data_IF_481857460571
#
_entry.id   IF_481857460571
#
_cell.length_a   1.000
_cell.length_b   1.000
_cell.length_c   1.000
_cell.angle_alpha   90.00
_cell.angle_beta   90.00
_cell.angle_gamma   90.00
#
_symmetry.space_group_name_H-M   'P 1'
#
loop_
_entity.id
_entity.type
_entity.pdbx_description
1 polymer ?
#
# COMPACT_ATOMS: atom_id res chain seq x y z
N UNK A 1 21.09 -8.40 1.17
CA UNK A 1 19.49 -8.87 2.25
C UNK A 1 19.52 -10.30 2.05
N UNK A 2 19.25 -11.01 1.72
CA UNK A 2 18.82 -12.20 2.20
C UNK A 2 19.72 -13.31 2.97
N UNK A 3 20.67 -12.69 2.97
CA UNK A 3 21.39 -13.79 3.90
C UNK A 3 20.85 -13.70 5.66
N UNK A 4 20.68 -11.84 5.81
CA UNK A 4 20.54 -11.66 7.13
C UNK A 4 19.41 -12.38 7.51
N UNK A 5 18.33 -12.17 6.63
CA UNK A 5 17.36 -12.95 6.92
C UNK A 5 17.55 -14.46 6.87
N UNK A 6 18.23 -15.27 6.04
CA UNK A 6 18.78 -16.68 6.31
C UNK A 6 19.35 -16.74 8.18
N UNK A 7 20.23 -16.07 7.94
CA UNK A 7 20.77 -15.65 9.33
C UNK A 7 19.90 -16.15 10.66
N UNK A 8 19.08 -14.83 10.39
CA UNK A 8 17.98 -15.00 11.48
C UNK A 8 17.04 -16.47 11.43
N UNK A 9 16.72 -16.74 10.43
CA UNK A 9 15.99 -18.17 10.60
C UNK A 9 16.54 -18.76 11.13
N UNK A 10 18.25 -19.26 10.64
CA UNK A 10 18.76 -20.64 11.62
C UNK A 10 19.28 -20.31 13.62
N UNK A 11 18.84 -18.52 13.86
CA UNK A 11 19.16 -18.29 15.27
C UNK A 11 17.68 -18.89 16.02
N UNK A 12 16.61 -18.85 15.50
CA UNK A 12 15.44 -19.76 15.92
C UNK A 12 15.20 -20.82 15.19
N UNK A 13 15.50 -21.44 14.41
CA UNK A 13 15.64 -23.13 14.23
C UNK A 13 15.95 -23.82 15.48
N UNK A 14 14.52 -24.67 15.81
CA UNK A 14 14.24 -25.15 16.77
C UNK A 14 13.55 -24.78 18.17
N UNK A 15 13.04 -23.06 17.77
CA UNK A 15 12.54 -22.58 19.11
C UNK A 15 11.42 -22.89 18.69
N UNK A 16 10.33 -22.63 19.55
CA UNK A 16 8.71 -22.80 19.11
C UNK A 16 8.40 -21.18 18.85
N UNK A 17 7.95 -21.90 17.81
CA UNK A 17 6.80 -20.03 17.20
C UNK A 17 5.58 -19.75 17.76
N UNK A 18 5.89 -19.26 19.21
CA UNK A 18 4.94 -18.32 19.83
C UNK A 18 5.37 -16.72 19.35
N UNK A 19 3.92 -16.13 19.36
CA UNK A 19 3.88 -14.73 19.03
C UNK A 19 5.00 -13.64 19.26
N UNK A 20 5.59 -13.88 20.59
CA UNK A 20 6.80 -13.27 20.77
C UNK A 20 7.75 -13.98 20.51
N UNK A 21 8.11 -15.00 20.31
CA UNK A 21 9.33 -15.23 19.60
C UNK A 21 9.27 -15.12 18.18
N UNK A 22 8.24 -14.86 17.66
CA UNK A 22 7.77 -14.09 15.56
C UNK A 22 8.24 -12.53 15.93
N UNK A 23 7.57 -11.88 16.99
CA UNK A 23 7.91 -10.78 17.33
C UNK A 23 9.08 -10.57 17.31
N UNK A 24 9.89 -11.11 18.47
CA UNK A 24 11.31 -11.51 18.61
C UNK A 24 12.70 -11.34 17.39
N UNK A 25 11.67 -12.54 16.52
CA UNK A 25 12.43 -12.73 15.32
C UNK A 25 12.29 -11.65 14.20
N UNK A 26 11.63 -10.78 14.40
CA UNK A 26 11.28 -9.82 12.89
C UNK A 26 12.36 -8.28 13.84
N UNK A 27 11.72 -8.04 15.18
CA UNK A 27 13.16 -7.14 15.61
C UNK A 27 14.58 -7.17 15.32
N UNK A 28 14.73 -8.45 15.82
CA UNK A 28 16.07 -9.24 15.46
C UNK A 28 16.80 -8.63 13.93
N UNK A 29 15.65 -8.79 13.32
CA UNK A 29 16.25 -9.08 11.47
C UNK A 29 16.06 -7.56 11.15
N UNK A 30 14.87 -6.63 11.81
CA UNK A 30 15.33 -5.01 11.92
C UNK A 30 16.62 -4.28 11.84
N UNK A 31 16.98 -4.52 13.51
CA UNK A 31 18.12 -4.08 14.16
C UNK A 31 18.98 -4.26 13.09
N UNK A 32 19.57 -5.71 12.51
CA UNK A 32 20.50 -6.33 11.90
C UNK A 32 20.62 -5.50 10.85
N UNK A 33 19.38 -5.36 9.86
CA UNK A 33 19.07 -4.81 8.39
C UNK A 33 19.94 -3.06 8.49
N UNK A 34 19.05 -2.86 9.59
CA UNK A 34 19.43 -1.27 10.00
C UNK A 34 21.29 -1.04 10.45
N UNK A 35 21.91 -2.03 11.00
CA UNK A 35 23.01 -1.99 11.20
C UNK A 35 23.98 -2.23 9.78
N UNK A 36 23.53 -3.19 9.27
CA UNK A 36 23.84 -3.48 8.04
C UNK A 36 23.75 -2.64 7.04
N UNK A 37 22.66 -1.66 7.08
CA UNK A 37 22.67 -0.40 5.78
C UNK A 37 23.66 1.23 6.29
N UNK A 38 23.65 1.19 8.01
CA UNK A 38 24.63 1.84 8.44
C UNK A 38 26.12 1.57 8.05
N UNK A 39 26.37 0.49 8.26
CA UNK A 39 28.31 -0.19 7.70
C UNK A 39 28.65 -0.03 6.01
N UNK A 40 27.47 -0.04 5.23
CA UNK A 40 27.10 0.60 3.62
C UNK A 40 27.45 1.71 3.36
N UNK A 41 26.47 2.39 4.52
CA UNK A 41 26.69 3.65 4.15
C UNK A 41 28.46 4.48 4.87
N UNK A 42 28.66 4.01 6.24
CA UNK A 42 29.95 3.89 5.98
C UNK A 42 30.89 3.70 4.77
N UNK A 43 30.55 3.29 3.92
CA UNK A 43 31.75 2.78 2.96
C UNK A 43 32.30 1.47 2.88
N UNK A 44 31.80 0.16 3.63
CA UNK A 44 31.82 -0.78 3.73
C UNK A 44 31.69 -2.08 2.25
N UNK A 45 32.39 -2.97 2.09
CA UNK A 45 31.57 -4.05 1.54
C UNK A 45 30.63 -4.52 1.73
N UNK A 46 29.35 -4.98 0.97
CA UNK A 46 28.45 -5.97 1.55
C UNK A 46 28.81 -7.01 1.41
N UNK A 47 30.09 -7.91 1.77
CA UNK A 47 30.62 -9.40 2.30
C UNK A 47 30.78 -9.05 3.50
N UNK A 48 32.06 -7.79 3.44
CA UNK A 48 32.44 -7.43 4.76
C UNK A 48 31.05 -6.66 6.22
N UNK A 49 30.17 -5.54 5.57
CA UNK A 49 29.62 -5.26 5.97
C UNK A 49 28.77 -6.76 7.07
N UNK A 50 27.84 -7.45 6.33
CA UNK A 50 27.43 -8.93 6.56
C UNK A 50 28.28 -9.42 7.59
N UNK A 51 29.82 -9.53 7.37
CA UNK A 51 30.50 -10.35 8.41
C UNK A 51 30.32 -9.57 10.09
N UNK A 52 30.38 -8.49 9.49
CA UNK A 52 30.53 -7.60 11.03
C UNK A 52 29.06 -7.52 11.31
N UNK A 53 28.13 -7.49 11.21
CA UNK A 53 26.79 -7.54 11.37
C UNK A 53 26.34 -8.71 12.24
N UNK A 54 27.01 -9.95 11.26
CA UNK A 54 26.92 -11.33 12.38
C UNK A 54 28.08 -10.98 13.67
N UNK A 55 28.60 -10.47 13.58
CA UNK A 55 29.66 -10.86 14.46
C UNK A 55 29.37 -10.40 15.28
N UNK A 56 28.65 -9.50 15.20
CA UNK A 56 28.06 -8.46 16.60
C UNK A 56 27.15 -8.76 17.34
N UNK A 57 26.35 -10.06 16.99
CA UNK A 57 24.75 -10.79 17.46
C UNK A 57 25.78 -11.72 19.00
N UNK A 58 26.10 -11.23 20.07
CA UNK A 58 26.58 -12.72 21.13
C UNK A 58 25.45 -13.39 21.89
N UNK A 59 25.07 -13.95 21.14
CA UNK A 59 24.11 -15.35 21.66
C UNK A 59 22.68 -14.62 22.05
N UNK A 60 21.79 -15.33 21.70
CA UNK A 60 20.16 -15.22 21.83
C UNK A 60 19.98 -16.04 23.15
N UNK A 61 20.57 -17.09 23.86
CA UNK A 61 20.17 -18.03 24.55
C UNK A 61 19.90 -17.08 26.31
N UNK A 62 20.55 -16.34 26.56
CA UNK A 62 20.66 -15.22 27.56
C UNK A 62 19.51 -14.53 27.53
N UNK A 63 19.21 -14.01 25.95
CA UNK A 63 17.66 -13.10 26.21
C UNK A 63 16.84 -13.95 26.38
N UNK A 64 16.65 -14.99 26.22
CA UNK A 64 15.55 -15.78 26.14
C UNK A 64 15.29 -16.87 28.06
N UNK A 65 16.46 -16.77 28.42
CA UNK A 65 16.39 -16.97 29.89
C UNK A 65 15.48 -16.38 30.89
N UNK A 66 14.99 -14.82 30.54
CA UNK A 66 14.47 -14.34 31.80
C UNK A 66 12.81 -14.73 31.91
N UNK A 67 12.73 -15.59 31.52
CA UNK A 67 11.10 -15.86 31.41
C UNK A 67 11.13 -17.60 32.32
N UNK A 68 10.91 -17.76 33.75
CA UNK A 68 11.45 -18.93 34.10
C UNK A 68 9.98 -19.51 34.24
N UNK A 69 9.08 -19.67 33.36
CA UNK A 69 8.04 -20.70 33.31
C UNK A 69 8.41 -21.84 33.65
N UNK A 70 7.05 -22.91 34.70
CA UNK A 70 7.47 -23.96 35.85
C UNK A 70 8.02 -24.88 34.75
N UNK A 71 9.48 -25.47 35.82
CA UNK A 71 9.79 -26.80 35.01
C UNK A 71 9.43 -27.64 35.70
N UNK A 72 8.12 -28.87 34.30
CA UNK A 72 7.73 -30.45 34.46
C UNK A 72 8.03 -30.51 33.48
N UNK A 73 8.47 -31.56 33.15
CA UNK A 73 9.26 -32.65 33.79
C UNK A 73 10.17 -33.28 32.20
N UNK A 74 11.18 -34.24 32.78
CA UNK A 74 11.63 -34.73 33.97
C UNK A 74 13.28 -35.03 34.22
N UNK A 75 13.78 -35.06 35.41
CA UNK A 75 14.82 -35.55 35.39
C UNK A 75 15.83 -36.55 34.85
N UNK A 76 17.20 -36.33 34.12
CA UNK A 76 17.95 -37.35 33.59
C UNK A 76 18.69 -38.23 34.82
N UNK A 77 17.62 -39.63 34.69
CA UNK A 77 18.77 -40.72 36.03
C UNK A 77 18.60 -41.53 35.09
N UNK A 78 19.97 -42.38 35.04
CA UNK A 78 20.98 -43.23 34.02
C UNK A 78 20.84 -44.99 34.32
N UNK A 79 21.15 -46.08 33.72
CA UNK A 79 21.52 -47.15 33.24
C UNK A 79 20.76 -48.11 33.76
N UNK A 80 20.63 -49.24 33.26
CA UNK A 80 21.62 -50.13 33.23
C UNK A 80 21.12 -51.16 31.71
N UNK A 81 22.03 -52.17 31.39
CA UNK A 81 22.29 -52.71 30.45
C UNK A 81 21.39 -54.18 29.93
N UNK A 82 20.66 -54.52 28.90
CA UNK A 82 20.98 -56.14 27.88
C UNK A 82 20.46 -56.51 27.30
N UNK A 83 21.21 -57.03 26.12
CA UNK A 83 20.64 -58.17 25.22
C UNK A 83 19.53 -58.15 24.68
N UNK A 84 18.90 -58.69 23.07
CA UNK A 84 20.10 -59.14 22.15
C UNK A 84 18.77 -60.00 21.07
N UNK A 85 19.58 -59.67 19.62
CA UNK A 85 18.84 -60.50 18.79
C UNK A 85 17.70 -60.46 18.08
N UNK A 86 16.83 -61.05 16.83
CA UNK A 86 17.39 -61.51 15.54
C UNK A 86 16.75 -60.59 14.15
N UNK A 87 17.90 -60.88 13.07
CA UNK A 87 17.99 -61.29 11.83
C UNK A 87 16.58 -61.89 10.66
N UNK A 88 17.67 -61.59 9.95
CA UNK A 88 16.49 -61.83 8.31
C UNK A 88 15.53 -60.81 8.02
N UNK A 89 15.38 -60.77 6.92
CA UNK A 89 15.59 -60.84 5.45
C UNK A 89 15.04 -59.88 4.47
N UNK A 90 16.14 -59.44 3.39
CA UNK A 90 16.41 -60.25 1.89
C UNK A 90 14.81 -60.45 1.38
N UNK A 91 14.73 -60.34 -0.08
CA UNK A 91 15.57 -59.31 -0.62
C UNK A 91 14.96 -58.71 -2.39
N UNK A 92 15.07 -58.14 -3.02
CA UNK A 92 14.73 -58.18 -4.48
C UNK A 92 13.29 -57.74 -4.92
N UNK A 93 12.68 -57.07 -5.98
CA UNK A 93 13.09 -56.28 -7.53
C UNK A 93 12.84 -57.56 -8.91
N UNK A 94 12.86 -56.59 -9.82
CA UNK A 94 11.72 -56.55 -10.34
C UNK A 94 11.72 -57.07 -11.92
N UNK A 95 10.46 -57.52 -12.31
CA UNK A 95 9.86 -56.84 -14.02
C UNK A 95 8.82 -57.02 -14.36
N UNK A 96 8.18 -56.08 -15.50
CA UNK A 96 8.44 -56.07 -16.94
C UNK A 96 7.27 -57.73 -17.22
N UNK A 97 6.07 -56.84 -17.73
CA UNK A 97 5.98 -56.75 -19.37
C UNK A 97 4.31 -56.22 -20.29
N UNK A 98 4.72 -56.02 -21.09
CA UNK A 98 3.55 -55.92 -21.84
C UNK A 98 3.54 -56.15 -23.81
N UNK A 99 3.35 -55.79 -24.75
CA UNK A 99 1.93 -55.69 -24.94
C UNK A 99 1.46 -56.74 -26.56
N UNK A 100 0.32 -56.92 -26.99
CA UNK A 100 -0.43 -57.41 -28.31
C UNK A 100 -2.04 -56.29 -28.72
N UNK A 101 -2.28 -56.12 -29.25
CA UNK A 101 -2.55 -55.97 -30.87
C UNK A 101 -3.68 -56.81 -31.10
N UNK A 102 -4.45 -57.34 -32.44
CA UNK A 102 -4.58 -55.71 -33.67
C UNK A 102 -5.63 -56.26 -34.29
N UNK A 103 -6.31 -55.68 -35.26
CA UNK A 103 -6.35 -54.22 -35.88
C UNK A 103 -7.74 -53.65 -36.88
N UNK A 104 -8.67 -53.85 -37.72
CA UNK A 104 -8.81 -53.16 -39.10
C UNK A 104 -10.31 -53.23 -39.53
N UNK A 105 -10.41 -51.85 -40.36
CA UNK A 105 -11.33 -52.23 -41.92
C UNK A 105 -11.12 -51.22 -42.68
N UNK A 106 -11.25 -50.82 -43.98
CA UNK A 106 -10.78 -49.97 -44.65
C UNK A 106 -11.58 -49.16 -45.33
N UNK A 107 -11.70 -47.87 -46.24
CA UNK A 107 -12.45 -46.55 -47.02
C UNK A 107 -13.13 -47.19 -47.84
N UNK A 108 -13.90 -46.40 -49.06
CA UNK A 108 -13.00 -45.35 -49.18
C UNK A 108 -13.70 -43.75 -49.78
N UNK A 109 -13.58 -43.00 -50.71
CA UNK A 109 -13.55 -41.83 -51.05
C UNK A 109 -14.06 -41.82 -52.62
N UNK A 110 -14.44 -40.54 -52.89
CA UNK A 110 -14.60 -38.97 -52.91
C UNK A 110 -15.92 -38.63 -53.90
N UNK A 111 -16.32 -37.23 -53.51
CA UNK A 111 -16.94 -36.41 -55.06
C UNK A 111 -16.73 -34.72 -54.52
N UNK A 112 -16.59 -33.98 -55.73
CA UNK A 112 -16.33 -32.45 -55.31
C UNK A 112 -17.28 -31.43 -54.89
N UNK A 113 -16.20 -30.31 -55.18
CA UNK A 113 -16.40 -28.95 -55.73
C UNK A 113 -17.79 -28.14 -55.45
N UNK A 114 -17.91 -27.08 -55.33
CA UNK A 114 -18.35 -25.87 -55.76
C UNK A 114 -17.44 -25.04 -55.28
N UNK A 115 -18.11 -23.29 -55.82
CA UNK A 115 -16.48 -22.37 -56.24
C UNK A 115 -17.46 -21.16 -55.61
N UNK A 116 -16.95 -20.37 -54.37
CA UNK A 116 -17.37 -18.86 -54.31
C UNK A 116 -16.08 -18.28 -53.68
N UNK A 117 -15.34 -17.13 -54.94
CA UNK A 117 -13.93 -16.80 -54.12
C UNK A 117 -14.49 -14.98 -54.02
N UNK A 118 -13.53 -14.86 -52.72
CA UNK A 118 -13.10 -13.24 -52.86
C UNK A 118 -11.69 -12.98 -52.09
N UNK A 119 -10.97 -12.71 -52.99
CA UNK A 119 -9.85 -11.95 -53.15
C UNK A 119 -8.86 -11.73 -51.43
N UNK A 120 -7.66 -12.23 -51.69
CA UNK A 120 -6.33 -11.87 -50.48
C UNK A 120 -5.85 -10.93 -50.90
N UNK A 121 -5.29 -10.01 -50.04
CA UNK A 121 -3.98 -9.20 -50.04
C UNK A 121 -4.30 -7.60 -50.93
N UNK A 122 -3.88 -6.70 -50.66
CA UNK A 122 -2.35 -6.63 -49.89
C UNK A 122 -2.08 -5.78 -48.45
N UNK A 123 -1.12 -5.87 -47.39
CA UNK A 123 -0.72 -5.44 -46.70
C UNK A 123 -0.41 -3.91 -47.28
N UNK A 124 -0.62 -3.04 -46.69
CA UNK A 124 -0.24 -1.57 -46.88
C UNK A 124 0.46 -1.25 -45.56
N UNK A 125 2.06 -0.95 -45.63
CA UNK A 125 2.62 -0.25 -44.40
C UNK A 125 2.82 0.92 -44.71
N UNK A 126 3.00 2.24 -43.86
CA UNK A 126 3.92 3.26 -43.83
C UNK A 126 2.83 4.43 -43.77
N UNK A 127 2.24 5.61 -43.36
CA UNK A 127 3.63 6.13 -42.85
C UNK A 127 3.48 6.82 -41.27
N UNK A 128 4.89 5.88 -40.58
CA UNK A 128 4.74 6.50 -39.08
C UNK A 128 5.13 8.31 -39.17
N UNK A 129 3.93 9.02 -38.85
CA UNK A 129 4.28 10.98 -38.77
C UNK A 129 5.13 10.86 -37.65
N UNK A 130 6.38 11.26 -37.80
CA UNK A 130 7.22 11.57 -36.36
C UNK A 130 6.59 12.85 -36.10
N UNK A 131 5.38 12.68 -34.81
CA UNK A 131 5.03 13.85 -34.29
C UNK A 131 6.07 15.22 -32.91
N UNK A 132 7.26 14.21 -33.19
CA UNK A 132 8.65 14.93 -32.25
C UNK A 132 8.55 16.58 -32.51
N UNK A 133 8.71 17.03 -33.70
CA UNK A 133 9.10 18.63 -33.41
C UNK A 133 7.85 19.46 -32.72
N UNK A 134 6.61 19.04 -32.25
CA UNK A 134 5.42 19.55 -31.77
C UNK A 134 5.89 19.43 -30.11
N UNK A 135 6.10 18.49 -29.71
CA UNK A 135 6.56 18.30 -28.48
C UNK A 135 7.72 18.80 -27.76
N UNK A 136 9.31 18.96 -28.53
CA UNK A 136 10.29 19.65 -28.60
C UNK A 136 9.57 21.35 -28.46
N UNK A 137 8.39 21.69 -29.28
CA UNK A 137 8.26 23.08 -29.30
C UNK A 137 7.20 23.01 -27.55
N UNK A 138 6.13 22.76 -27.89
CA UNK A 138 6.01 23.00 -26.26
C UNK A 138 6.74 22.93 -24.94
N UNK A 139 8.28 21.94 -24.71
CA UNK A 139 8.80 21.77 -23.61
C UNK A 139 9.43 23.48 -24.14
N UNK A 140 9.74 23.42 -25.02
CA UNK A 140 10.54 25.19 -24.97
C UNK A 140 9.68 26.35 -24.62
N UNK A 141 8.84 26.17 -25.00
CA UNK A 141 7.23 27.21 -24.51
C UNK A 141 7.92 27.16 -23.10
N UNK A 142 7.41 26.08 -22.63
CA UNK A 142 7.03 25.84 -21.08
C UNK A 142 8.19 26.28 -19.84
N UNK A 143 8.94 25.81 -21.14
CA UNK A 143 11.00 26.09 -20.12
C UNK A 143 10.78 27.85 -19.83
N UNK A 144 10.24 28.22 -20.72
CA UNK A 144 9.93 29.66 -21.09
C UNK A 144 9.46 30.61 -20.03
N UNK A 145 8.16 30.24 -20.05
CA UNK A 145 7.43 30.67 -18.85
C UNK A 145 7.42 30.26 -17.48
N UNK A 146 8.35 29.40 -17.37
CA UNK A 146 8.99 29.12 -16.10
C UNK A 146 10.27 30.10 -15.69
N UNK A 147 11.08 30.10 -16.61
CA UNK A 147 11.99 30.86 -16.15
C UNK A 147 11.45 32.43 -16.43
N UNK A 148 10.58 32.96 -16.88
CA UNK A 148 9.55 33.88 -16.54
C UNK A 148 8.93 34.85 -15.41
N UNK A 149 8.47 33.26 -14.89
CA UNK A 149 7.93 33.03 -13.35
C UNK A 149 8.85 33.31 -12.82
N UNK A 150 10.07 32.68 -12.67
CA UNK A 150 10.87 32.54 -11.85
C UNK A 150 11.82 34.06 -11.79
N UNK A 151 12.36 34.60 -12.83
CA UNK A 151 12.50 35.91 -12.79
C UNK A 151 11.53 37.00 -12.30
N UNK A 152 10.27 37.00 -12.33
CA UNK A 152 9.24 37.59 -11.88
C UNK A 152 9.19 37.99 -10.45
N UNK A 153 8.94 36.48 -9.72
CA UNK A 153 8.93 36.22 -8.23
C UNK A 153 10.08 36.44 -7.76
N UNK A 154 11.20 36.84 -8.44
CA UNK A 154 12.81 37.04 -7.66
C UNK A 154 12.68 38.29 -7.77
N UNK A 155 11.61 39.11 -7.85
CA UNK A 155 11.72 40.92 -8.23
C UNK A 155 10.63 41.10 -7.06
N UNK A 156 9.20 40.44 -6.78
CA UNK A 156 7.62 40.49 -5.59
C UNK A 156 8.61 40.33 -4.10
N UNK A 157 9.23 39.17 -4.24
CA UNK A 157 10.23 39.01 -3.39
C UNK A 157 11.17 39.05 -3.00
N UNK A 158 11.90 39.78 -2.23
CA UNK A 158 13.26 40.85 -2.17
C UNK A 158 13.46 40.11 -1.20
N UNK A 159 14.18 38.38 -1.84
CA UNK A 159 15.13 37.69 -1.36
C UNK A 159 16.30 38.41 -1.45
N UNK A 160 17.12 39.17 -0.50
CA UNK A 160 18.39 39.75 -0.75
C UNK A 160 19.33 38.13 -0.34
N UNK A 161 20.29 38.08 -1.26
CA UNK A 161 21.79 37.17 -1.94
C UNK A 161 22.39 37.24 -0.24
N UNK A 162 22.70 36.05 0.34
CA UNK A 162 23.64 35.86 1.78
C UNK A 162 24.76 36.50 1.70
N UNK A 163 24.66 38.49 1.87
CA UNK A 163 25.94 38.77 1.91
C UNK A 163 26.72 38.51 3.33
N UNK A 164 27.59 37.79 4.03
CA UNK A 164 28.18 37.69 4.89
C UNK A 164 28.93 39.23 5.59
N UNK A 165 28.59 39.54 6.69
CA UNK A 165 29.89 40.45 7.70
C UNK A 165 28.93 40.40 9.20
N UNK A 166 30.23 40.83 9.98
CA UNK A 166 30.17 41.29 11.47
C UNK A 166 29.18 42.22 11.73
N UNK A 167 28.55 43.01 12.80
CA UNK A 167 28.40 44.15 13.40
C UNK A 167 27.56 43.95 14.56
N UNK A 168 27.71 44.09 16.08
CA UNK A 168 27.33 44.56 17.14
C UNK A 168 26.70 46.27 17.03
N UNK A 169 25.59 46.18 17.49
CA UNK A 169 25.10 47.44 18.42
C UNK A 169 23.65 47.43 18.28
N UNK A 170 23.26 47.55 19.66
CA UNK A 170 22.43 48.65 20.67
C UNK A 170 20.65 48.76 19.92
N UNK A 171 19.90 47.55 20.69
CA UNK A 171 18.94 49.11 21.36
C UNK A 171 18.43 50.28 21.04
N UNK A 172 16.96 50.37 20.96
CA UNK A 172 16.25 51.75 21.12
C UNK A 172 14.48 51.21 20.81
N UNK A 173 14.17 51.05 22.00
CA UNK A 173 12.50 51.08 22.15
C UNK A 173 12.22 51.87 23.55
N UNK A 174 11.29 52.49 23.43
CA UNK A 174 11.30 54.04 24.17
C UNK A 174 10.35 53.55 25.39
N UNK A 175 10.49 53.88 26.59
CA UNK A 175 9.78 53.41 27.83
C UNK A 175 8.75 54.86 27.81
N UNK A 176 7.64 54.14 28.05
CA UNK A 176 6.24 55.19 28.16
C UNK A 176 5.88 54.27 29.79
N UNK A 177 5.57 54.91 30.78
CA UNK A 177 5.00 54.31 31.93
C UNK A 177 3.80 55.08 32.46
N UNK A 178 2.91 54.67 32.69
CA UNK A 178 1.48 55.46 32.85
C UNK A 178 0.85 54.53 33.82
N UNK A 179 1.44 53.87 34.66
CA UNK A 179 0.58 53.67 36.18
C UNK A 179 -0.52 53.03 36.38
N UNK A 180 -0.53 51.73 37.35
CA UNK A 180 -1.24 51.54 38.55
C UNK A 180 -2.60 50.70 38.33
N UNK A 181 -3.11 50.01 39.25
CA UNK A 181 -4.08 49.03 39.13
C UNK A 181 -3.74 47.53 39.81
N UNK A 182 -3.38 46.83 40.98
CA UNK A 182 -2.76 45.96 41.64
C UNK A 182 -4.20 44.94 41.31
N UNK A 183 -3.98 43.98 40.97
CA UNK A 183 -4.95 42.64 41.02
C UNK A 183 -4.00 41.50 40.57
N UNK A 184 -3.81 40.32 41.37
CA UNK A 184 -3.01 38.90 41.50
C UNK A 184 -3.52 37.61 40.99
N UNK A 185 -3.40 37.35 40.33
CA UNK A 185 -2.84 36.01 40.20
C UNK A 185 -2.13 34.73 38.58
N UNK A 186 -1.08 34.19 39.30
CA UNK A 186 -0.22 33.94 37.76
C UNK A 186 -1.10 32.82 36.92
N UNK A 187 -1.38 32.95 35.51
CA UNK A 187 -1.17 31.85 34.83
C UNK A 187 -0.99 32.05 33.18
N UNK A 188 0.34 31.74 32.53
CA UNK A 188 0.97 32.65 31.47
C UNK A 188 1.28 31.41 30.63
N UNK A 189 1.10 30.31 30.31
CA UNK A 189 1.41 29.10 29.24
C UNK A 189 1.61 30.26 27.74
N UNK A 190 2.14 30.23 27.32
CA UNK A 190 3.07 29.73 25.85
C UNK A 190 4.74 29.38 25.28
N UNK A 191 5.11 28.66 25.24
CA UNK A 191 6.14 28.30 24.69
C UNK A 191 6.35 26.74 24.40
N UNK A 192 5.92 25.83 24.07
CA UNK A 192 6.15 24.96 22.95
C UNK A 192 6.04 25.04 21.70
N UNK A 193 7.45 25.36 20.78
CA UNK A 193 8.52 23.93 21.31
C UNK A 193 7.94 23.01 19.97
N UNK A 194 8.43 22.98 19.06
CA UNK A 194 8.68 21.42 18.08
C UNK A 194 8.74 20.64 18.62
N UNK A 195 7.65 19.78 18.74
CA UNK A 195 7.55 18.24 19.28
C UNK A 195 8.16 17.13 17.90
N UNK A 196 8.99 16.66 18.02
CA UNK A 196 9.21 15.95 16.61
C UNK A 196 8.22 14.63 16.81
N UNK A 197 7.25 14.20 15.64
CA UNK A 197 6.00 13.11 15.99
C UNK A 197 6.67 12.21 15.89
N UNK A 198 5.46 11.37 17.30
CA UNK A 198 5.85 10.40 18.05
C UNK A 198 5.85 9.05 16.81
N UNK A 199 6.71 8.23 17.01
CA UNK A 199 7.39 6.70 15.80
C UNK A 199 6.31 6.38 14.96
N UNK A 200 4.63 6.37 15.65
CA UNK A 200 3.84 6.21 14.80
C UNK A 200 3.48 6.94 13.81
N UNK A 201 3.28 8.68 14.01
CA UNK A 201 3.31 9.61 12.66
C UNK A 201 4.28 9.70 11.87
N UNK A 202 5.44 8.67 11.25
CA UNK A 202 6.73 8.48 10.93
C UNK A 202 6.34 7.65 9.29
N UNK A 203 5.42 6.53 10.07
CA UNK A 203 4.79 5.71 8.90
C UNK A 203 3.28 5.85 7.97
N UNK A 204 2.88 6.84 8.95
CA UNK A 204 1.73 6.84 8.65
C UNK A 204 1.21 8.15 7.17
N UNK A 205 0.65 7.40 6.37
CA UNK A 205 -0.14 8.61 5.21
C UNK A 205 -1.19 9.60 5.77
N UNK A 206 -2.35 8.50 6.54
CA UNK A 206 -2.62 9.01 7.34
C UNK A 206 -3.08 8.74 9.04
N UNK A 207 -2.99 9.93 9.96
CA UNK A 207 -2.99 9.94 10.84
C UNK A 207 -3.69 10.90 11.78
N UNK A 208 -4.58 10.45 13.35
CA UNK A 208 -5.30 11.58 13.93
C UNK A 208 -4.33 11.73 15.25
N UNK A 209 -4.47 13.28 15.39
CA UNK A 209 -3.86 13.85 16.04
C UNK A 209 -4.18 14.07 18.02
N UNK A 210 -3.84 14.39 18.71
CA UNK A 210 -4.29 14.21 20.24
C UNK A 210 -5.80 15.05 20.38
N UNK A 211 -5.16 15.80 19.50
CA UNK A 211 -6.89 16.82 19.48
C UNK A 211 -8.15 15.93 18.93
N UNK A 212 -7.56 15.08 18.10
CA UNK A 212 -8.43 14.13 17.02
C UNK A 212 -8.27 14.67 15.83
N UNK A 213 -7.68 15.85 15.51
CA UNK A 213 -7.55 16.14 13.84
C UNK A 213 -6.80 15.11 13.05
N UNK A 214 -7.53 15.34 12.37
CA UNK A 214 -7.39 14.07 10.82
C UNK A 214 -5.99 14.94 10.17
N UNK A 215 -4.95 14.07 9.53
CA UNK A 215 -3.75 14.57 8.82
C UNK A 215 -3.42 13.48 7.57
N UNK A 216 -3.09 13.83 6.45
CA UNK A 216 -2.92 13.27 5.25
C UNK A 216 -1.48 13.62 4.78
N UNK A 217 -0.85 12.78 4.39
CA UNK A 217 0.87 12.79 4.31
C UNK A 217 1.68 13.86 4.72
N UNK A 218 0.84 14.59 5.96
CA UNK A 218 1.75 16.12 6.64
C UNK A 218 1.13 16.93 6.82
N UNK A 219 -0.38 16.60 6.11
CA UNK A 219 -1.13 18.65 5.71
C UNK A 219 -2.63 17.61 6.30
N UNK A 220 -3.14 19.17 7.34
CA UNK A 220 -4.57 19.10 7.73
C UNK A 220 -5.45 18.48 6.98
N UNK A 221 -6.01 17.51 7.14
CA UNK A 221 -7.45 17.14 5.95
C UNK A 221 -8.33 17.26 6.03
N UNK A 222 -8.93 18.04 4.71
CA UNK A 222 -10.18 17.97 4.86
C UNK A 222 -11.72 17.52 5.36
N UNK A 223 -12.42 17.58 4.85
CA UNK A 223 -13.95 16.98 5.73
C UNK A 223 -14.21 15.49 4.78
N UNK A 224 -13.56 15.28 3.80
CA UNK A 224 -13.97 13.71 3.01
C UNK A 224 -12.59 12.77 4.08
N UNK A 225 -11.67 13.87 4.22
CA UNK A 225 -10.26 12.58 4.95
C UNK A 225 -11.09 12.17 6.20
N UNK A 226 -11.70 13.37 7.10
CA UNK A 226 -12.65 13.04 8.09
C UNK A 226 -13.62 12.46 7.99
N UNK A 227 -14.57 11.82 6.96
CA UNK A 227 -15.56 11.01 6.82
C UNK A 227 -14.54 9.50 6.20
N UNK A 228 -13.51 9.45 5.66
CA UNK A 228 -13.01 8.06 5.38
C UNK A 228 -12.49 7.65 7.04
N UNK A 229 -12.15 8.24 7.99
CA UNK A 229 -11.58 8.13 8.87
C UNK A 229 -12.66 8.12 9.89
N UNK A 230 -14.37 8.57 9.75
CA UNK A 230 -15.18 8.08 10.74
C UNK A 230 -15.84 6.57 9.81
N UNK A 231 -16.09 6.56 8.88
CA UNK A 231 -16.52 5.47 8.25
C UNK A 231 -15.90 4.67 8.63
N UNK A 232 -16.94 3.32 9.03
CA UNK A 232 -17.12 2.24 9.65
C UNK A 232 -17.35 0.85 9.08
N UNK A 233 -17.10 -0.44 9.75
CA UNK A 233 -17.67 -1.57 8.65
C UNK A 233 -18.33 -1.79 8.90
N UNK A 234 -19.68 -0.99 10.06
CA UNK A 234 -21.30 -1.14 10.42
C UNK A 234 -21.83 -0.88 9.47
N UNK A 235 -21.32 0.33 8.39
CA UNK A 235 -22.72 0.91 7.27
C UNK A 235 -22.41 -0.15 6.58
N UNK A 236 -21.22 -1.06 5.42
CA UNK A 236 -20.94 -2.23 5.25
C UNK A 236 -21.14 -3.31 5.72
N UNK A 237 -22.10 -3.83 6.40
CA UNK A 237 -22.38 -4.95 6.89
C UNK A 237 -23.30 -4.83 6.47
N UNK A 238 -24.29 -4.08 6.53
CA UNK A 238 -26.16 -4.57 5.89
C UNK A 238 -25.52 -4.55 4.38
N UNK A 239 -24.48 -4.44 3.82
CA UNK A 239 -24.65 -5.02 2.27
C UNK A 239 -23.72 -5.71 1.60
N UNK A 240 -22.88 -6.59 2.74
CA UNK A 240 -22.81 -8.39 2.78
C UNK A 240 -23.39 -9.03 1.84
N UNK A 241 -22.78 -9.73 0.98
CA UNK A 241 -23.53 -10.63 0.22
C UNK A 241 -24.36 -9.68 -1.27
N UNK A 242 -23.99 -8.77 -0.95
CA UNK A 242 -25.01 -7.96 -2.42
C UNK A 242 -23.92 -8.18 -4.03
N UNK A 243 -25.46 -9.08 -4.25
CA UNK A 243 -25.06 -9.04 -5.81
C UNK A 243 -25.08 -8.14 -7.14
N UNK A 244 -24.61 -8.07 -8.27
CA UNK A 244 -24.80 -7.17 -9.26
C UNK A 244 -25.84 -6.81 -9.66
N UNK A 245 -26.43 -8.37 -9.47
CA UNK A 245 -28.50 -8.60 -10.07
C UNK A 245 -29.07 -7.39 -9.09
N UNK A 246 -28.94 -7.11 -7.90
CA UNK A 246 -29.62 -6.26 -7.24
C UNK A 246 -29.05 -4.77 -7.17
N UNK A 247 -29.24 -3.99 -8.67
CA UNK A 247 -28.27 -2.89 -9.21
C UNK A 247 -28.96 -1.84 -7.54
N UNK A 248 -30.27 -1.61 -7.17
CA UNK A 248 -30.99 -0.66 -6.15
C UNK A 248 -29.93 -0.86 -4.28
N UNK A 249 -29.54 -2.43 -4.05
CA UNK A 249 -28.45 -2.49 -3.05
C UNK A 249 -27.18 -2.45 -3.29
N UNK A 250 -26.40 -2.46 -4.52
CA UNK A 250 -25.46 -1.89 -4.93
C UNK A 250 -25.49 -0.35 -4.61
N UNK A 251 -26.54 0.63 -5.14
CA UNK A 251 -27.04 1.99 -5.71
C UNK A 251 -26.88 2.76 -4.09
N UNK A 252 -27.92 1.61 -2.93
CA UNK A 252 -27.47 2.22 -1.77
C UNK A 252 -25.98 1.72 -1.40
N UNK A 253 -25.52 0.75 -1.20
CA UNK A 253 -24.38 0.49 -0.80
C UNK A 253 -23.54 1.91 -1.33
N UNK A 254 -22.92 2.38 -2.12
CA UNK A 254 -22.46 3.57 -2.54
C UNK A 254 -22.76 4.81 -2.36
N UNK A 255 -24.01 5.05 -2.03
CA UNK A 255 -24.46 6.47 -1.51
C UNK A 255 -24.12 6.21 0.14
N UNK A 256 -23.79 5.07 0.60
CA UNK A 256 -23.20 4.92 2.10
C UNK A 256 -21.82 5.05 2.26
N UNK A 257 -20.73 5.34 1.17
CA UNK A 257 -19.26 5.24 1.50
C UNK A 257 -19.25 6.61 1.33
N UNK A 258 -18.12 7.17 1.70
CA UNK A 258 -17.69 8.67 1.50
C UNK A 258 -17.96 9.17 0.39
N UNK A 259 -17.09 8.88 -1.15
CA UNK A 259 -17.43 9.78 -1.81
C UNK A 259 -18.95 9.60 -2.71
N UNK A 260 -19.80 8.49 -1.60
CA UNK A 260 -21.35 8.43 -2.06
C UNK A 260 -21.97 9.73 -2.42
N UNK A 261 -22.43 10.67 -2.17
CA UNK A 261 -23.01 12.29 -2.71
C UNK A 261 -22.07 12.12 -4.11
N UNK A 262 -21.41 12.23 -4.46
CA UNK A 262 -20.96 12.81 -5.91
C UNK A 262 -21.17 11.16 -6.88
N UNK A 263 -21.28 10.33 -6.10
CA UNK A 263 -21.71 8.78 -7.12
C UNK A 263 -22.72 8.96 -8.46
N UNK A 264 -22.12 8.70 -9.67
CA UNK A 264 -23.15 8.65 -10.57
C UNK A 264 -23.16 7.53 -11.27
N UNK A 265 -24.31 7.50 -12.60
CA UNK A 265 -23.60 6.36 -13.61
C UNK A 265 -23.74 4.57 -13.40
N UNK A 266 -23.87 4.46 -12.39
CA UNK A 266 -23.95 3.53 -11.58
C UNK A 266 -24.11 2.39 -13.00
N UNK A 267 -23.36 1.07 -13.47
CA UNK A 267 -23.60 0.56 -14.60
C UNK A 267 -23.04 -1.22 -13.69
N UNK A 268 -23.78 -2.21 -13.83
CA UNK A 268 -23.66 -3.01 -13.00
C UNK A 268 -23.93 -4.38 -14.27
N UNK A 269 -23.60 -3.75 -15.29
CA UNK A 269 -24.27 -4.40 -16.65
C UNK A 269 -23.18 -4.60 -17.63
N UNK A 270 -21.96 -3.50 -17.83
CA UNK A 270 -20.84 -3.55 -18.53
C UNK A 270 -19.97 -4.78 -18.47
N UNK A 271 -20.05 -5.57 -17.79
CA UNK A 271 -19.07 -7.51 -18.17
C UNK A 271 -20.22 -8.38 -16.75
N UNK A 272 -19.38 -9.91 -16.80
CA UNK A 272 -19.60 -10.05 -15.57
C UNK A 272 -18.67 -10.14 -14.87
N UNK A 273 -18.93 -9.62 -13.41
CA UNK A 273 -18.16 -9.22 -12.59
C UNK A 273 -17.32 -7.98 -12.54
N UNK A 274 -17.99 -6.93 -13.14
CA UNK A 274 -17.46 -5.82 -12.97
C UNK A 274 -18.84 -4.95 -13.04
N UNK A 275 -18.14 -3.97 -11.96
CA UNK A 275 -18.87 -2.85 -11.32
C UNK A 275 -18.39 -1.54 -12.18
N UNK A 276 -19.59 -0.85 -13.06
CA UNK A 276 -18.69 0.54 -13.06
C UNK A 276 -19.66 1.41 -12.61
N UNK A 277 -19.04 2.67 -12.59
CA UNK A 277 -19.37 3.90 -11.78
C UNK A 277 -19.07 5.32 -12.46
N UNK A 278 -19.47 6.22 -12.18
CA UNK A 278 -18.34 7.53 -12.01
C UNK A 278 -18.86 8.30 -10.98
N UNK A 279 -17.67 9.14 -10.19
CA UNK A 279 -17.77 10.69 -9.33
C UNK A 279 -17.74 11.99 -10.26
N UNK A 280 -18.84 12.90 -10.06
CA UNK A 280 -19.04 13.86 -10.92
C UNK A 280 -19.07 15.24 -9.98
N UNK A 281 -19.02 16.37 -10.40
CA UNK A 281 -18.91 17.40 -9.65
C UNK A 281 -18.59 17.63 -8.61
N UNK A 282 -17.01 16.87 -8.30
CA UNK A 282 -16.39 17.00 -7.13
C UNK A 282 -15.62 18.39 -6.61
N UNK A 283 -15.72 18.95 -6.02
CA UNK A 283 -15.44 19.86 -5.64
C UNK A 283 -13.38 20.36 -5.59
N UNK A 284 -13.18 21.70 -6.08
CA UNK A 284 -11.96 21.75 -5.95
C UNK A 284 -11.52 22.23 -4.91
N UNK A 285 -11.90 22.49 -3.53
CA UNK A 285 -11.67 22.40 -2.38
C UNK A 285 -11.46 21.09 -1.57
N UNK A 286 -11.73 19.66 -2.49
CA UNK A 286 -11.58 18.98 -1.81
C UNK A 286 -10.11 18.73 -2.05
N UNK A 287 -9.03 18.31 -1.20
CA UNK A 287 -7.72 17.67 -1.49
C UNK A 287 -7.33 16.72 -2.01
N UNK A 288 -6.50 16.30 -2.87
CA UNK A 288 -6.19 15.19 -3.87
C UNK A 288 -5.97 14.30 -3.25
N UNK A 289 -5.50 14.22 -1.89
CA UNK A 289 -4.47 12.76 -1.37
C UNK A 289 -5.78 12.86 -0.20
N UNK A 290 -7.19 13.44 -0.03
CA UNK A 290 -8.35 13.16 0.51
C UNK A 290 -9.06 11.89 -0.62
N UNK A 291 -9.16 12.27 -1.51
CA UNK A 291 -9.56 12.21 -2.88
C UNK A 291 -9.52 10.51 -2.85
N UNK A 292 -8.16 10.56 -2.93
CA UNK A 292 -7.64 9.50 -3.77
C UNK A 292 -7.64 8.45 -2.17
N UNK A 293 -7.20 9.13 -0.59
CA UNK A 293 -7.98 8.21 0.09
C UNK A 293 -9.26 7.18 0.28
N UNK A 294 -10.57 8.23 -0.10
CA UNK A 294 -11.81 8.34 -0.22
C UNK A 294 -12.02 7.21 -0.73
N UNK A 295 -11.31 7.57 -2.34
CA UNK A 295 -11.76 6.34 -3.39
C UNK A 295 -10.69 4.89 -3.39
N UNK A 296 -9.79 4.74 -2.57
CA UNK A 296 -9.03 3.51 -2.16
C UNK A 296 -10.16 3.18 -1.24
N UNK A 297 -10.79 3.36 0.37
CA UNK A 297 -11.76 3.10 0.78
C UNK A 297 -12.43 2.78 0.38
N UNK A 298 -13.48 3.34 -0.81
CA UNK A 298 -14.57 2.77 -1.28
C UNK A 298 -14.61 1.23 -1.86
N UNK A 299 -13.77 1.43 -2.40
CA UNK A 299 -13.19 0.50 -3.61
C UNK A 299 -12.82 -0.74 -2.60
N UNK A 300 -11.99 -0.49 -1.70
CA UNK A 300 -11.70 -1.47 -0.88
C UNK A 300 -13.03 -2.00 0.06
N UNK A 301 -14.25 -1.32 0.91
CA UNK A 301 -15.36 -1.49 1.31
C UNK A 301 -16.49 -1.96 0.10
N UNK A 302 -16.24 -2.13 -0.94
CA UNK A 302 -17.21 -2.68 -2.43
C UNK A 302 -16.68 -4.45 -2.58
N UNK A 303 -15.21 -4.19 -2.32
CA UNK A 303 -14.37 -5.49 -2.35
C UNK A 303 -15.25 -6.55 -1.37
N UNK A 304 -14.98 -6.01 0.02
CA UNK A 304 -15.41 -6.28 1.13
C UNK A 304 -17.10 -7.14 0.87
N UNK A 305 -17.76 -6.12 0.62
CA UNK A 305 -19.76 -6.53 0.42
C UNK A 305 -19.86 -7.22 -0.59
N UNK A 306 -19.40 -7.35 -1.69
CA UNK A 306 -19.11 -7.63 -2.96
C UNK A 306 -18.70 -8.79 -3.54
N UNK A 307 -18.36 -9.83 -2.54
CA UNK A 307 -17.17 -10.91 -3.18
C UNK A 307 -17.51 -11.40 -4.31
N UNK A 308 -18.29 -11.50 -4.84
CA UNK A 308 -18.35 -11.61 -6.48
C UNK A 308 -18.26 -11.20 -7.91
N UNK A 309 -17.69 -9.24 -7.27
CA UNK A 309 -17.12 -8.48 -8.09
C UNK A 309 -15.89 -8.63 -8.27
N UNK A 310 -15.13 -8.60 -9.45
CA UNK A 310 -13.70 -8.92 -9.50
C UNK A 310 -13.23 -7.57 -10.42
N UNK A 311 -13.73 -6.67 -10.79
CA UNK A 311 -13.23 -5.68 -11.20
C UNK A 311 -14.35 -4.35 -11.29
N UNK A 312 -14.01 -3.28 -10.64
CA UNK A 312 -14.24 -1.69 -10.32
C UNK A 312 -13.85 -0.63 -11.47
N UNK A 313 -14.65 -0.12 -12.28
CA UNK A 313 -14.19 0.76 -13.23
C UNK A 313 -15.22 2.44 -12.59
N UNK A 314 -14.30 3.05 -12.48
CA UNK A 314 -14.44 4.43 -11.84
C UNK A 314 -14.10 5.38 -13.16
N UNK A 315 -14.51 6.45 -13.37
CA UNK A 315 -14.11 7.73 -13.50
C UNK A 315 -14.61 8.81 -12.77
N UNK A 316 -13.49 9.88 -12.99
CA UNK A 316 -13.59 11.15 -11.67
C UNK A 316 -14.06 12.16 -12.51
N UNK A 317 -14.76 13.07 -12.15
CA UNK A 317 -14.61 14.83 -12.81
C UNK A 317 -15.02 15.96 -11.70
N UNK A 318 -13.79 16.90 -11.54
CA UNK A 318 -13.93 18.06 -11.07
C UNK A 318 -15.09 19.18 -11.70
N UNK A 319 -15.50 19.81 -10.57
CA UNK A 319 -16.74 20.94 -10.83
C UNK A 319 -16.56 21.99 -12.05
N UNK A 320 -15.37 22.44 -12.14
CA UNK A 320 -15.75 23.46 -13.45
C UNK A 320 -14.20 23.24 -14.26
N UNK A 321 -13.89 22.00 -15.06
CA UNK A 321 -13.06 21.74 -15.84
C UNK A 321 -13.67 21.35 -17.42
N UNK A 322 -12.60 21.31 -18.71
CA UNK A 322 -13.01 21.00 -19.84
C UNK A 322 -12.22 19.40 -19.64
N UNK A 323 -13.23 18.40 -19.35
CA UNK A 323 -12.94 17.04 -19.67
C UNK A 323 -11.51 16.25 -19.54
N UNK A 324 -10.77 16.88 -18.36
CA UNK A 324 -10.18 15.72 -17.49
C UNK A 324 -10.79 14.78 -16.80
N UNK A 325 -10.66 14.01 -17.33
CA UNK A 325 -12.01 12.51 -16.76
C UNK A 325 -11.01 11.75 -16.40
N UNK A 326 -10.18 11.53 -15.07
CA UNK A 326 -9.55 10.48 -14.73
C UNK A 326 -10.47 9.14 -14.41
N UNK A 327 -9.48 8.44 -14.76
CA UNK A 327 -10.02 6.88 -14.96
C UNK A 327 -9.19 5.71 -14.27
N UNK A 328 -9.89 4.94 -13.67
CA UNK A 328 -9.46 3.82 -12.34
C UNK A 328 -10.22 3.02 -12.91
N UNK A 329 -9.16 1.74 -13.19
CA UNK A 329 -9.94 0.12 -12.85
C UNK A 329 -9.23 -0.84 -11.93
N UNK A 330 -9.53 -1.16 -11.07
CA UNK A 330 -9.01 -1.47 -9.27
C UNK A 330 -9.92 -2.93 -10.09
N UNK A 331 -8.87 -4.28 -9.83
CA UNK A 331 -8.98 -5.26 -9.63
C UNK A 331 -8.86 -6.32 -8.72
N UNK A 332 -9.90 -6.84 -8.18
CA UNK A 332 -9.75 -7.47 -6.79
C UNK A 332 -9.06 -8.11 -6.41
N UNK A 333 -7.76 -9.27 -7.33
CA UNK A 333 -6.61 -9.82 -7.13
C UNK A 333 -5.58 -8.48 -6.98
N UNK A 334 -5.52 -7.96 -7.94
CA UNK A 334 -4.34 -6.52 -7.80
C UNK A 334 -4.44 -5.63 -6.26
N UNK A 335 -5.67 -5.44 -5.93
CA UNK A 335 -5.87 -4.60 -4.63
C UNK A 335 -5.81 -5.74 -3.52
N UNK A 336 -6.03 -6.73 -3.45
CA UNK A 336 -6.35 -8.13 -2.09
C UNK A 336 -4.55 -8.36 -2.39
N UNK A 337 -3.71 -8.23 -2.90
CA UNK A 337 -2.44 -8.58 -3.17
C UNK A 337 -1.45 -7.55 -2.94
N UNK A 338 -2.23 -6.47 -2.08
CA UNK A 338 -1.89 -5.25 -1.63
C UNK A 338 -1.85 -5.26 -0.08
N UNK A 339 -3.55 -5.63 0.14
CA UNK A 339 -3.51 -5.47 1.69
C UNK A 339 -3.08 -7.26 2.31
N UNK A 340 -2.65 -8.01 1.42
CA UNK A 340 -1.86 -9.47 1.75
C UNK A 340 -3.25 -10.19 2.47
N UNK A 341 -4.41 -10.16 2.15
CA UNK A 341 -5.14 -10.56 2.89
C UNK A 341 -6.65 -10.88 1.45
N UNK A 342 -7.18 -11.74 1.81
CA UNK A 342 -8.96 -11.35 0.67
C UNK A 342 -9.69 -10.25 1.27
N UNK A 343 -10.23 -9.90 0.71
CA UNK A 343 -11.69 -8.34 0.90
C UNK A 343 -12.66 -9.38 0.71
N UNK A 344 -13.36 -9.36 1.94
CA UNK A 344 -14.60 -10.00 1.87
C UNK A 344 -15.43 -10.04 3.51
N UNK A 345 -16.28 -10.67 3.11
CA UNK A 345 -17.76 -10.80 4.33
C UNK A 345 -16.80 -10.83 5.53
N UNK A 346 -15.59 -11.48 5.95
CA UNK A 346 -14.45 -11.94 6.72
C UNK A 346 -13.94 -10.82 7.56
N UNK A 347 -13.55 -9.72 6.95
CA UNK A 347 -13.23 -8.61 7.35
C UNK A 347 -13.86 -7.43 7.57
N UNK A 348 -15.92 -7.40 7.70
CA UNK A 348 -16.29 -6.60 7.99
C UNK A 348 -17.15 -6.82 9.47
N UNK A 349 -16.03 -6.41 10.19
CA UNK A 349 -16.03 -6.50 11.32
C UNK A 349 -15.11 -4.94 12.29
N UNK A 350 -14.94 -5.34 13.70
CA UNK A 350 -13.95 -4.67 14.41
C UNK A 350 -12.77 -4.66 14.08
N UNK A 351 -12.23 -5.69 14.15
CA UNK A 351 -10.75 -6.51 13.99
C UNK A 351 -10.37 -6.40 12.18
N UNK A 352 -11.08 -6.51 11.29
CA UNK A 352 -10.66 -6.80 9.86
C UNK A 352 -10.82 -5.01 9.49
N UNK A 353 -11.68 -4.37 10.20
CA UNK A 353 -11.41 -3.14 9.71
C UNK A 353 -10.00 -1.82 10.31
N UNK A 354 -10.01 -2.45 11.53
CA UNK A 354 -8.77 -1.82 11.84
C UNK A 354 -7.29 -2.46 11.28
N UNK A 355 -7.51 -3.80 10.26
CA UNK A 355 -6.82 -4.22 9.69
C UNK A 355 -6.96 -3.61 8.15
N UNK A 356 -8.09 -3.22 7.53
CA UNK A 356 -7.78 -2.46 6.48
C UNK A 356 -7.69 -1.01 6.27
N UNK A 357 -7.92 -0.16 7.87
CA UNK A 357 -7.57 1.13 7.70
C UNK A 357 -6.38 1.10 9.12
N UNK A 358 -5.89 1.09 9.67
CA UNK A 358 -4.61 1.58 10.55
C UNK A 358 -3.60 0.67 10.03
N UNK A 359 -3.54 -0.76 9.77
CA UNK A 359 -2.57 -1.77 9.62
C UNK A 359 -2.26 -1.58 8.06
N UNK A 360 -3.04 -0.75 6.72
CA UNK A 360 -2.94 -1.01 5.31
C UNK A 360 -3.25 0.38 5.11
N UNK A 361 -4.42 1.40 4.93
CA UNK A 361 -4.60 2.19 4.27
C UNK A 361 -3.99 3.44 4.85
N UNK A 362 -3.80 3.19 5.96
CA UNK A 362 -2.87 4.90 6.76
C UNK A 362 -1.91 4.58 6.71
N UNK A 363 -1.19 3.43 6.38
CA UNK A 363 0.18 3.49 5.56
C UNK A 363 0.72 4.12 4.93
N UNK A 364 1.69 4.44 5.27
CA UNK A 364 2.65 5.38 4.26
C UNK A 364 2.70 5.23 2.79
N UNK A 365 2.03 5.24 1.57
CA UNK A 365 2.03 5.42 -0.04
C UNK A 365 1.23 4.34 -0.08
N UNK A 366 0.47 3.74 0.61
CA UNK A 366 -0.37 2.60 0.21
C UNK A 366 -1.26 2.98 -0.69
N UNK A 367 -2.02 4.63 -0.65
CA UNK A 367 -3.02 5.23 -0.82
C UNK A 367 -2.50 5.14 -2.48
N UNK A 368 -1.63 5.78 -2.56
CA UNK A 368 -0.69 6.54 -3.87
C UNK A 368 -0.40 5.10 -4.69
N UNK A 369 0.35 3.94 -4.25
CA UNK A 369 0.86 3.07 -4.89
C UNK A 369 -0.88 2.38 -5.38
N UNK A 370 -1.83 2.33 -4.71
CA UNK A 370 -3.29 1.53 -5.24
C UNK A 370 -3.57 2.72 -6.40
N UNK A 371 -3.89 3.48 -6.21
CA UNK A 371 -4.43 4.44 -7.01
C UNK A 371 -3.70 5.15 -8.36
N UNK A 372 -2.33 4.70 -8.40
CA UNK A 372 -1.39 5.06 -9.34
C UNK A 372 -1.65 3.86 -10.09
N UNK A 373 -1.88 2.44 -9.88
CA UNK A 373 -1.59 1.60 -10.50
C UNK A 373 -3.12 0.96 -11.16
N UNK A 374 -3.85 1.36 -10.48
CA UNK A 374 -5.41 1.43 -10.83
C UNK A 374 -5.58 2.54 -11.66
N UNK A 375 -5.24 3.97 -12.20
CA UNK A 375 -5.27 4.88 -13.20
C UNK A 375 -4.64 4.50 -14.37
N UNK A 376 -5.58 4.41 -15.46
CA UNK A 376 -5.34 4.43 -16.68
C UNK A 376 -5.35 5.73 -18.18
N UNK A 377 -4.79 5.78 -18.83
CA UNK A 377 -5.40 6.50 -20.03
C UNK A 377 -6.41 5.82 -20.69
N UNK A 378 -7.51 7.04 -20.55
CA UNK A 378 -8.64 6.82 -21.41
C UNK A 378 -8.61 6.56 -23.23
N UNK A 379 -9.81 5.39 -23.57
CA UNK A 379 -9.65 4.74 -24.94
C UNK A 379 -10.60 4.76 -25.98
#
# INVERSE_FOLDING_TARGET
>A
MNELRMYVEHLFEGKVLTPENIELKEEIYGNLVARYEDLIASGLDESEAIAQTKESMTSIDDVIIENPTDSSSDECDGDDISDAVDESGDSHDPDQVDPVASTPHDGPTPITENVAVLHQQPEQSAPRKRTWPVVLACVLIGLLVMGVGFAGCSLMFGIKAPDQYDGEQTEHVENVDASRGEGSSESGSTAAGNASPTPTKKNSEIFIDENGQVWVDGELGDELAEEVVNAGYGVVAEYVDTDLTDAAKVETLLRSLPMGEYASDVDVTKGVDVLSLAYRELPETLEGDSVDAALAYDVTAVFCAMPLVNEIQITLTESDGPLDESYYVFKRDEVQSRYGVRLDDLLVNEAGWHQIKEDNLYRRKFIENMVDVAEKEWK
#
